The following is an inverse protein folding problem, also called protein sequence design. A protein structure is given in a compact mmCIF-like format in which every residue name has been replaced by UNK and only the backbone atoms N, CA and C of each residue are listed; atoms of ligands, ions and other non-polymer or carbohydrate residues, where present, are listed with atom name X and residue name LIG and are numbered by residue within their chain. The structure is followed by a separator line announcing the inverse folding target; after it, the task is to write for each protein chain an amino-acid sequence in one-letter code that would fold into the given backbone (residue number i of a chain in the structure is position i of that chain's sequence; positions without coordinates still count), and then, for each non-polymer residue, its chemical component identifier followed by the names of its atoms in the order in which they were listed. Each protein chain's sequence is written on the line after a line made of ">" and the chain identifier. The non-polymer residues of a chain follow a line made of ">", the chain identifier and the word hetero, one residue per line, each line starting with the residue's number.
data_IF_903032802871
#
_entry.id   IF_903032802871
#
_cell.length_a   1.000
_cell.length_b   1.000
_cell.length_c   1.000
_cell.angle_alpha   90.00
_cell.angle_beta   90.00
_cell.angle_gamma   90.00
#
_symmetry.space_group_name_H-M   'P 1'
#
loop_
_entity.id
_entity.type
_entity.pdbx_description
1 polymer ?
#
# COMPACT_ATOMS: atom_id res chain seq x y z
N UNK A 1 -3.75 4.77 9.47
CA UNK A 1 -3.79 5.85 8.00
C UNK A 1 -4.77 5.39 7.20
N UNK A 2 -5.51 6.02 6.11
CA UNK A 2 -6.80 5.62 5.15
C UNK A 2 -6.04 5.92 4.30
N UNK A 3 -5.92 5.39 3.20
CA UNK A 3 -5.15 5.82 1.66
C UNK A 3 -6.81 5.39 0.55
N UNK A 4 -7.27 6.61 0.30
CA UNK A 4 -8.34 6.11 -1.05
C UNK A 4 -7.63 6.52 -2.31
N UNK A 5 -7.74 5.90 -3.08
CA UNK A 5 -7.74 6.22 -4.63
C UNK A 5 -8.91 5.71 -5.50
N UNK A 6 -9.44 6.78 -6.15
CA UNK A 6 -10.58 7.06 -7.06
C UNK A 6 -10.30 7.84 -8.53
N UNK A 7 -10.83 6.64 -9.11
CA UNK A 7 -10.97 7.04 -10.42
C UNK A 7 -11.81 7.78 -10.97
N UNK A 8 -12.74 8.48 -11.33
CA UNK A 8 -13.43 9.62 -12.09
C UNK A 8 -12.84 9.74 -13.38
N UNK A 9 -14.44 9.13 -14.45
CA UNK A 9 -13.68 9.46 -15.91
C UNK A 9 -15.40 10.16 -16.86
N UNK A 10 -14.36 11.12 -17.47
CA UNK A 10 -15.73 11.50 -18.78
C UNK A 10 -15.02 11.60 -19.75
N UNK A 11 -16.26 11.52 -20.69
CA UNK A 11 -16.11 11.59 -22.12
C UNK A 11 -16.35 12.88 -22.92
N UNK A 12 -15.46 13.80 -23.22
CA UNK A 12 -15.75 15.02 -23.62
C UNK A 12 -15.30 15.14 -25.10
N UNK A 13 -16.46 15.21 -25.59
CA UNK A 13 -16.02 15.42 -27.50
C UNK A 13 -15.23 14.35 -28.28
N UNK A 14 -15.59 13.20 -27.89
CA UNK A 14 -14.96 11.57 -27.93
C UNK A 14 -13.68 11.66 -27.39
N UNK A 15 -13.48 12.46 -26.75
CA UNK A 15 -11.93 12.14 -25.78
C UNK A 15 -12.37 11.73 -24.15
N UNK A 16 -11.61 10.45 -24.15
CA UNK A 16 -11.40 9.88 -22.27
C UNK A 16 -10.58 10.70 -21.43
N UNK A 17 -11.30 11.23 -21.14
CA UNK A 17 -10.71 11.74 -19.69
C UNK A 17 -11.06 11.11 -18.04
N UNK A 18 -9.33 10.76 -18.16
CA UNK A 18 -9.80 10.13 -16.63
C UNK A 18 -8.89 10.70 -15.75
N UNK A 19 -9.23 11.21 -14.35
CA UNK A 19 -8.65 12.34 -13.33
C UNK A 19 -8.44 11.48 -12.24
N UNK A 20 -7.71 11.18 -11.64
CA UNK A 20 -7.03 10.09 -10.23
C UNK A 20 -7.58 11.44 -8.72
N UNK A 21 -8.15 10.86 -8.35
CA UNK A 21 -8.38 11.39 -7.08
C UNK A 21 -7.61 10.79 -5.56
N UNK A 22 -6.67 11.41 -5.03
CA UNK A 22 -6.13 11.21 -4.01
C UNK A 22 -6.62 11.64 -2.54
N UNK A 23 -6.97 10.89 -1.59
CA UNK A 23 -7.29 11.17 -0.13
C UNK A 23 -6.70 10.48 0.73
N UNK A 24 -6.39 11.01 1.84
CA UNK A 24 -5.60 10.37 3.02
C UNK A 24 -6.49 10.70 4.38
N UNK A 25 -6.50 9.85 5.59
CA UNK A 25 -7.45 10.65 6.53
C UNK A 25 -6.18 9.57 7.27
N UNK A 26 -6.17 9.84 8.17
CA UNK A 26 -5.19 9.61 9.60
C UNK A 26 -5.90 9.25 11.29
N UNK A 27 -6.51 8.19 11.64
CA UNK A 27 -6.96 8.16 12.64
C UNK A 27 -6.00 8.58 13.79
N UNK A 28 -5.26 8.79 13.71
CA UNK A 28 -3.71 9.03 14.76
C UNK A 28 -3.34 10.66 14.49
N UNK A 29 -3.93 11.53 14.87
CA UNK A 29 -3.50 12.89 14.91
C UNK A 29 -2.35 13.22 15.28
N UNK A 30 -1.55 12.88 16.47
CA UNK A 30 -0.28 12.72 17.06
C UNK A 30 0.79 12.75 16.10
N UNK A 31 0.65 12.27 14.82
CA UNK A 31 2.36 12.21 13.88
C UNK A 31 1.80 12.67 12.57
N UNK A 32 0.87 13.89 12.29
CA UNK A 32 0.46 13.89 10.93
C UNK A 32 1.57 14.18 9.74
N UNK A 33 2.89 14.72 9.92
CA UNK A 33 4.47 14.40 8.93
C UNK A 33 4.37 13.00 8.13
N UNK A 34 3.63 12.08 8.95
CA UNK A 34 3.67 10.77 8.37
C UNK A 34 2.66 9.83 6.90
N UNK A 35 1.90 10.86 7.27
CA UNK A 35 0.35 10.95 6.42
C UNK A 35 0.67 12.16 5.16
N UNK A 36 1.42 12.88 5.88
CA UNK A 36 1.90 13.88 4.06
C UNK A 36 3.06 12.98 4.11
N UNK A 37 3.93 12.42 4.48
CA UNK A 37 5.31 11.93 3.87
C UNK A 37 5.06 10.47 2.99
N UNK A 38 4.09 9.68 3.59
CA UNK A 38 3.29 8.92 2.60
C UNK A 38 2.76 9.30 1.68
N UNK A 39 1.72 10.59 1.50
CA UNK A 39 1.18 10.76 0.56
C UNK A 39 1.83 11.62 -0.62
N UNK A 40 2.96 12.45 -0.05
CA UNK A 40 4.48 12.96 -0.97
C UNK A 40 5.04 11.60 -1.48
N UNK A 41 5.54 10.31 -0.95
CA UNK A 41 5.97 9.24 -1.88
C UNK A 41 5.16 8.47 -2.85
N UNK A 42 3.50 8.72 -2.73
CA UNK A 42 2.71 8.23 -3.42
C UNK A 42 2.59 8.94 -4.42
N UNK A 43 2.60 10.60 -4.56
CA UNK A 43 1.68 11.22 -5.82
C UNK A 43 3.02 11.83 -6.73
N UNK A 44 4.76 11.59 -5.98
CA UNK A 44 5.80 11.09 -6.98
C UNK A 44 5.85 10.16 -7.46
N UNK A 45 5.42 9.02 -6.85
CA UNK A 45 5.23 7.21 -7.75
C UNK A 45 4.13 7.78 -9.05
N UNK A 46 2.92 8.24 -8.47
CA UNK A 46 1.61 8.15 -9.56
C UNK A 46 1.92 9.44 -10.35
N UNK A 47 2.68 10.77 -10.38
CA UNK A 47 3.13 11.72 -11.34
C UNK A 47 4.03 12.59 -10.95
N UNK A 48 5.12 12.35 -10.86
CA UNK A 48 6.50 13.33 -10.66
C UNK A 48 6.60 14.63 -10.69
N UNK A 49 5.55 14.99 -11.46
CA UNK A 49 5.28 16.51 -11.66
C UNK A 49 4.56 17.08 -10.87
N UNK A 50 4.74 17.64 -9.60
CA UNK A 50 4.43 18.16 -8.90
C UNK A 50 2.95 19.33 -9.36
N UNK A 51 3.35 20.33 -10.64
CA UNK A 51 2.09 21.04 -10.65
C UNK A 51 1.33 20.79 -11.60
N UNK A 52 1.34 19.43 -11.72
CA UNK A 52 0.50 18.51 -12.51
C UNK A 52 -0.57 18.12 -11.11
N UNK A 53 -0.34 18.47 -10.12
CA UNK A 53 -1.13 18.15 -8.70
C UNK A 53 -1.80 18.77 -8.49
N UNK A 54 -3.51 19.07 -8.26
CA UNK A 54 -4.01 20.33 -8.24
C UNK A 54 -4.84 19.93 -6.87
N UNK A 55 -5.01 20.75 -5.81
CA UNK A 55 -5.68 20.31 -4.48
C UNK A 55 -6.69 21.01 -4.69
N UNK A 56 -7.63 19.94 -4.22
CA UNK A 56 -9.12 20.29 -3.89
C UNK A 56 -9.62 20.22 -2.42
N UNK A 57 -10.52 21.03 -2.15
CA UNK A 57 -11.54 20.76 -0.77
C UNK A 57 -12.46 19.68 -0.83
N UNK A 58 -12.10 18.63 0.10
CA UNK A 58 -13.04 17.38 0.43
C UNK A 58 -13.80 18.09 1.87
N UNK A 59 -14.65 17.01 1.61
CA UNK A 59 -15.92 17.10 3.25
C UNK A 59 -15.20 16.82 4.36
N UNK A 60 -15.50 17.49 5.46
CA UNK A 60 -14.92 17.16 6.81
C UNK A 60 -13.81 17.99 7.03
N UNK A 61 -13.19 19.08 5.66
CA UNK A 61 -11.47 19.34 6.24
C UNK A 61 -10.43 18.88 5.43
N UNK A 62 -11.13 17.45 4.59
CA UNK A 62 -10.17 16.72 4.15
C UNK A 62 -9.61 17.03 2.74
N UNK A 63 -8.39 16.75 2.64
CA UNK A 63 -7.53 17.35 1.48
C UNK A 63 -7.73 16.25 0.42
N UNK A 64 -8.18 16.78 -1.03
CA UNK A 64 -8.34 15.89 -2.26
C UNK A 64 -6.86 16.41 -3.28
N UNK A 65 -5.55 15.21 -3.20
CA UNK A 65 -5.35 15.59 -4.42
C UNK A 65 -5.51 15.07 -5.79
N UNK A 66 -5.92 16.33 -6.59
CA UNK A 66 -5.62 15.53 -8.18
C UNK A 66 -5.14 15.71 -9.29
N UNK A 67 -5.06 14.69 -10.35
CA UNK A 67 -4.30 14.99 -11.43
C UNK A 67 -4.93 13.67 -12.27
N UNK A 68 -4.85 14.44 -13.96
CA UNK A 68 -5.16 14.04 -14.96
C UNK A 68 -4.34 12.58 -15.16
N UNK A 69 -5.13 11.49 -15.53
CA UNK A 69 -4.25 10.51 -16.80
C UNK A 69 -4.47 10.90 -17.55
N UNK A 70 -3.30 10.57 -18.32
CA UNK A 70 -3.16 10.77 -19.51
C UNK A 70 -3.64 9.66 -20.47
N UNK A 71 -4.19 9.88 -21.60
CA UNK A 71 -4.88 9.09 -22.94
C UNK A 71 -3.58 7.68 -23.29
N UNK A 72 -2.09 7.98 -22.79
CA UNK A 72 -0.77 7.22 -23.07
C UNK A 72 -0.80 6.36 -21.91
N UNK A 73 -0.94 6.72 -20.72
CA UNK A 73 -1.13 5.84 -19.25
C UNK A 73 -2.48 4.83 -19.23
N UNK A 74 -3.60 5.90 -19.68
CA UNK A 74 -4.74 4.64 -19.51
C UNK A 74 -4.58 3.11 -20.67
N UNK A 75 -4.00 3.85 -22.03
CA UNK A 75 -3.84 2.57 -23.06
C UNK A 75 -2.83 1.73 -22.44
N UNK A 76 -1.41 2.41 -22.04
CA UNK A 76 -0.58 1.26 -21.16
C UNK A 76 -1.61 -0.13 -19.76
N UNK A 77 -1.87 0.77 -19.13
CA UNK A 77 -2.62 0.48 -17.96
C UNK A 77 -3.56 -1.16 -18.78
N UNK A 78 -4.58 -0.61 -20.01
CA UNK A 78 -5.44 -1.47 -20.36
C UNK A 78 -4.69 -2.46 -21.00
N UNK A 79 -3.48 -1.82 -21.87
CA UNK A 79 -2.73 -3.67 -22.78
C UNK A 79 -2.17 -4.34 -21.73
N UNK A 80 -1.67 -3.86 -20.34
CA UNK A 80 -1.05 -4.45 -19.21
C UNK A 80 -2.28 -5.34 -18.85
N UNK A 81 -3.59 -5.13 -18.04
CA UNK A 81 -4.71 -6.00 -18.44
C UNK A 81 -4.82 -7.02 -19.21
N UNK A 82 -4.86 -6.34 -20.63
CA UNK A 82 -5.33 -7.39 -21.70
C UNK A 82 -3.86 -8.80 -21.80
N UNK A 83 -3.18 -8.36 -21.72
CA UNK A 83 -1.65 -9.36 -21.59
C UNK A 83 -1.65 -10.52 -20.50
N UNK A 84 -2.19 -10.11 -19.39
CA UNK A 84 -2.03 -10.55 -17.84
C UNK A 84 -0.77 -10.18 -17.16
N UNK A 85 0.09 -9.33 -18.34
CA UNK A 85 1.62 -8.83 -17.93
C UNK A 85 1.91 -7.60 -17.22
N UNK A 86 2.25 -7.30 -16.37
CA UNK A 86 2.77 -5.79 -15.78
C UNK A 86 4.25 -5.11 -16.85
N UNK A 87 4.00 -3.85 -17.25
CA UNK A 87 5.22 -3.71 -17.76
C UNK A 87 6.59 -3.82 -16.97
N UNK A 88 7.81 -3.93 -17.02
CA UNK A 88 9.00 -4.94 -16.77
C UNK A 88 9.43 -3.10 -16.09
N UNK A 89 9.21 -2.47 -16.19
CA UNK A 89 9.14 -0.91 -14.96
C UNK A 89 8.47 -0.96 -13.89
N UNK A 90 7.28 -1.51 -14.11
CA UNK A 90 5.92 -1.60 -13.69
C UNK A 90 5.91 -2.88 -12.07
N UNK A 91 6.22 -3.94 -13.21
CA UNK A 91 6.80 -5.09 -12.52
C UNK A 91 8.04 -5.07 -11.10
N UNK A 92 8.72 -3.87 -11.35
CA UNK A 92 9.97 -3.99 -10.65
C UNK A 92 9.95 -2.96 -9.53
N UNK A 93 8.94 -1.93 -9.73
CA UNK A 93 8.77 -0.46 -9.20
C UNK A 93 7.78 -1.59 -7.92
N UNK A 94 8.39 -2.54 -6.83
CA UNK A 94 8.98 -1.67 -5.54
C UNK A 94 7.65 -1.70 -4.67
N UNK A 95 6.35 -1.99 -4.83
CA UNK A 95 5.39 -2.13 -3.50
C UNK A 95 4.52 -3.00 -3.69
N UNK A 96 5.00 -4.28 -3.48
CA UNK A 96 4.42 -5.36 -3.66
C UNK A 96 3.57 -5.90 -2.00
N UNK A 97 2.60 -5.28 -1.66
CA UNK A 97 1.99 -5.92 -0.30
C UNK A 97 1.33 -7.43 -0.42
N UNK A 98 1.41 -7.87 0.52
CA UNK A 98 0.62 -9.03 1.04
C UNK A 98 1.12 -10.27 -0.45
N UNK A 99 1.87 -9.96 -0.54
CA UNK A 99 2.81 -11.58 -1.80
C UNK A 99 2.75 -12.38 -0.57
N UNK A 100 4.03 -12.18 0.31
CA UNK A 100 4.37 -12.99 0.89
C UNK A 100 4.26 -13.12 2.63
N UNK A 101 4.10 -14.17 2.87
CA UNK A 101 3.59 -14.39 4.41
C UNK A 101 4.64 -13.86 5.34
N UNK A 102 4.20 -13.37 6.65
CA UNK A 102 4.53 -12.66 7.63
C UNK A 102 4.73 -13.39 8.51
N UNK A 103 5.72 -13.38 9.61
CA UNK A 103 5.74 -13.81 11.40
C UNK A 103 5.33 -12.24 12.29
N UNK A 104 4.74 -12.80 12.81
CA UNK A 104 4.53 -11.51 13.70
C UNK A 104 4.52 -12.34 15.55
N UNK A 105 4.46 -11.11 16.52
CA UNK A 105 3.96 -11.66 17.68
C UNK A 105 2.55 -12.27 18.46
N UNK A 106 2.86 -13.43 18.04
CA UNK A 106 1.24 -14.38 18.73
C UNK A 106 0.51 -13.61 19.33
N UNK A 107 0.22 -13.04 20.75
CA UNK A 107 -0.46 -12.22 21.15
C UNK A 107 -1.11 -10.60 19.90
N UNK A 108 0.04 -10.28 19.35
CA UNK A 108 -0.43 -8.88 18.58
C UNK A 108 -1.19 -9.56 17.35
N UNK A 109 -1.31 -10.89 17.02
CA UNK A 109 -2.16 -11.49 15.49
C UNK A 109 -3.75 -11.63 16.01
N UNK A 110 -3.75 -12.17 17.23
CA UNK A 110 -4.97 -12.57 17.72
C UNK A 110 -5.92 -11.02 17.95
N UNK A 111 -5.98 -10.05 18.58
CA UNK A 111 -6.29 -9.37 18.79
C UNK A 111 -6.30 -8.18 17.73
N UNK A 112 -5.38 -8.28 16.84
CA UNK A 112 -5.36 -7.31 15.31
C UNK A 112 -6.43 -7.97 14.08
N UNK A 113 -6.46 -9.70 13.86
CA UNK A 113 -7.73 -10.48 12.98
C UNK A 113 -8.71 -9.87 13.72
N UNK A 114 -9.27 -9.76 14.61
CA UNK A 114 -10.17 -9.59 14.83
C UNK A 114 -11.38 -7.74 14.92
N UNK A 115 -10.02 -6.81 15.00
CA UNK A 115 -10.58 -5.66 15.07
C UNK A 115 -10.01 -5.05 13.76
N UNK A 116 -9.25 -5.64 12.77
CA UNK A 116 -8.63 -5.29 11.59
C UNK A 116 -7.38 -4.65 11.94
N UNK A 117 -7.01 -4.66 12.69
CA UNK A 117 -5.58 -3.70 13.08
C UNK A 117 -4.59 -3.86 12.23
N UNK A 118 -3.47 -3.12 12.13
CA UNK A 118 -1.83 -3.10 11.36
C UNK A 118 -1.53 -4.05 12.61
N UNK A 119 -0.41 -5.30 12.28
CA UNK A 119 0.50 -5.71 13.05
C UNK A 119 2.14 -5.28 12.01
N UNK A 120 2.88 -5.60 13.11
CA UNK A 120 4.42 -5.57 12.26
C UNK A 120 4.97 -6.98 12.54
N UNK A 121 4.78 -7.26 11.37
CA UNK A 121 5.97 -8.30 11.18
C UNK A 121 7.34 -8.59 11.85
N UNK A 122 7.91 -9.59 12.05
CA UNK A 122 9.67 -9.53 12.30
C UNK A 122 10.32 -9.16 11.58
N UNK A 123 10.56 -8.77 9.82
CA UNK A 123 10.91 -8.23 8.96
C UNK A 123 10.68 -6.84 9.30
N UNK A 124 9.73 -6.10 10.21
CA UNK A 124 9.40 -4.51 9.89
C UNK A 124 8.51 -4.21 9.57
N UNK A 125 8.09 -4.75 8.43
CA UNK A 125 6.86 -4.71 7.44
C UNK A 125 5.42 -4.70 8.41
N UNK A 126 4.76 -3.53 8.03
CA UNK A 126 3.18 -3.83 8.61
C UNK A 126 2.55 -4.25 8.16
N UNK A 127 1.34 -4.89 8.48
CA UNK A 127 0.53 -6.09 7.31
C UNK A 127 -0.94 -5.85 8.66
N UNK A 128 -2.16 -6.22 7.74
CA UNK A 128 -3.38 -6.98 8.37
C UNK A 128 -3.61 -8.02 8.20
N UNK A 129 -3.98 -8.73 9.25
CA UNK A 129 -4.17 -10.40 9.27
C UNK A 129 -5.37 -10.96 8.80
N UNK A 130 -6.01 -10.04 7.18
CA UNK A 130 -7.28 -10.55 7.00
C UNK A 130 -7.17 -11.44 5.96
N UNK A 131 -5.81 -12.05 5.50
CA UNK A 131 -6.08 -13.37 3.76
C UNK A 131 -5.00 -14.33 4.95
N UNK A 132 -5.75 -15.65 4.66
CA UNK A 132 -4.74 -16.55 4.87
C UNK A 132 -3.56 -16.76 4.24
N UNK A 133 -2.36 -17.06 5.31
CA UNK A 133 -1.19 -17.28 4.28
C UNK A 133 -0.97 -18.69 3.98
N UNK A 134 -1.67 -19.73 3.87
CA UNK A 134 -1.45 -21.30 3.67
C UNK A 134 -1.36 -21.18 2.25
N UNK A 135 0.13 -21.35 1.76
CA UNK A 135 0.15 -21.62 0.11
C UNK A 135 1.31 -20.41 -0.50
N UNK A 136 1.21 -19.17 0.64
CA UNK A 136 2.06 -18.59 -0.17
C UNK A 136 3.63 -18.54 0.82
N UNK A 137 4.22 -18.12 -0.19
CA UNK A 137 5.60 -17.86 0.55
C UNK A 137 5.91 -17.41 1.29
N UNK A 138 7.15 -17.65 2.51
CA UNK A 138 7.20 -16.93 3.85
C UNK A 138 8.52 -16.03 3.52
N UNK A 139 8.55 -14.67 3.88
CA UNK A 139 9.00 -13.95 3.89
C UNK A 139 10.43 -14.13 4.52
N UNK A 140 11.56 -14.33 4.00
CA UNK A 140 12.80 -14.67 4.34
C UNK A 140 13.24 -14.27 5.49
N UNK A 141 13.08 -13.23 5.74
CA UNK A 141 14.01 -12.22 6.81
C UNK A 141 13.20 -12.42 8.48
N UNK A 142 11.71 -12.67 8.01
CA UNK A 142 10.63 -13.79 9.02
C UNK A 142 10.87 -14.89 9.78
N UNK A 143 11.23 -15.70 8.84
CA UNK A 143 11.93 -17.07 8.95
C UNK A 143 13.42 -16.95 9.37
N UNK A 144 14.33 -16.58 9.04
CA UNK A 144 15.42 -16.86 10.20
C UNK A 144 15.60 -15.76 11.33
N UNK A 145 14.93 -14.66 11.34
CA UNK A 145 14.72 -14.47 12.94
C UNK A 145 13.56 -14.94 14.04
N UNK A 146 12.98 -15.93 13.16
CA UNK A 146 12.07 -16.89 13.79
C UNK A 146 12.59 -18.21 13.96
N UNK A 147 13.98 -18.55 13.63
CA UNK A 147 14.62 -19.39 13.56
C UNK A 147 15.61 -18.96 14.69
N UNK A 148 16.19 -17.89 14.60
CA UNK A 148 17.06 -16.97 15.85
C UNK A 148 16.10 -17.45 17.44
N UNK A 149 15.04 -16.79 17.21
CA UNK A 149 14.24 -16.71 17.88
C UNK A 149 13.83 -18.02 19.26
N UNK A 150 13.86 -19.21 18.03
CA UNK A 150 13.95 -21.02 18.54
C UNK A 150 14.71 -21.25 18.63
N UNK A 151 15.86 -21.40 18.05
CA UNK A 151 17.49 -21.30 18.42
C UNK A 151 18.05 -20.73 19.82
N UNK A 152 17.09 -19.84 20.81
CA UNK A 152 17.62 -19.29 21.71
C UNK A 152 16.76 -19.90 22.75
N UNK A 153 16.08 -20.55 22.39
CA UNK A 153 14.69 -20.90 23.06
C UNK A 153 15.33 -22.55 24.16
N UNK A 154 16.52 -22.99 23.92
CA UNK A 154 16.72 -24.13 24.63
C UNK A 154 17.71 -24.48 25.55
N UNK A 155 17.56 -23.75 26.46
CA UNK A 155 18.03 -24.45 28.00
C UNK A 155 17.79 -24.84 28.43
N UNK A 156 17.67 -25.85 29.08
CA UNK A 156 17.28 -26.53 29.75
C UNK A 156 17.55 -26.71 30.94
N UNK A 157 17.04 -25.65 32.04
CA UNK A 157 16.88 -25.32 33.29
C UNK A 157 18.26 -24.25 33.40
N UNK A 158 17.56 -23.25 34.39
CA UNK A 158 17.94 -22.61 35.31
C UNK A 158 16.69 -21.43 36.17
#
# INVERSE_FOLDING_TARGET
>A
MHLEFAVSKETIDGEELAELLLSVSSQDTSKPYLAEDALGSIREIVEPVVERWRLLPGPGGMLIWSTILSADLIATAKGAVELGELPEGVSKSGFRFAVRAHYAKAHSLVDATVEGDPVRGLCGTWFVPTADPSGRDICPICAGRYEELDSGGLSPGQ
#
